data_IF_895199715203
#
_entry.id   IF_895199715203
#
_cell.length_a   1.000
_cell.length_b   1.000
_cell.length_c   1.000
_cell.angle_alpha   90.00
_cell.angle_beta   90.00
_cell.angle_gamma   90.00
#
_symmetry.space_group_name_H-M   'P 1'
#
loop_
_entity.id
_entity.type
_entity.pdbx_description
1 polymer ?
#
# COMPACT_ATOMS: atom_id res chain seq x y z
N UNK A 1 -0.60 -8.03 18.96
CA UNK A 1 -1.13 -9.19 18.19
C UNK A 1 -2.43 -9.06 17.63
N UNK A 2 -2.49 -9.65 16.38
CA UNK A 2 -3.37 -9.35 15.77
C UNK A 2 -4.27 -10.48 15.89
N UNK A 3 -5.83 -10.49 16.41
CA UNK A 3 -6.16 -11.44 16.84
C UNK A 3 -6.59 -12.39 15.72
N UNK A 4 -6.44 -13.73 16.29
CA UNK A 4 -6.90 -14.73 15.18
C UNK A 4 -8.57 -14.97 14.16
N UNK A 5 -9.23 -14.22 15.14
CA UNK A 5 -10.69 -13.87 14.21
C UNK A 5 -10.43 -12.69 13.54
N UNK A 6 -9.54 -11.79 13.41
CA UNK A 6 -9.61 -10.42 12.67
C UNK A 6 -8.44 -11.30 11.00
N UNK A 7 -7.93 -12.91 11.38
CA UNK A 7 -7.65 -12.97 10.39
C UNK A 7 -8.44 -13.86 9.46
N UNK A 8 -9.36 -14.15 9.56
CA UNK A 8 -10.29 -14.94 9.49
C UNK A 8 -11.49 -14.32 9.40
N UNK A 9 -12.07 -12.99 8.48
CA UNK A 9 -13.60 -12.91 8.05
C UNK A 9 -14.36 -13.83 6.71
N UNK A 10 -15.33 -14.01 7.37
CA UNK A 10 -16.29 -14.38 6.37
C UNK A 10 -15.78 -16.05 5.75
N UNK A 11 -15.20 -16.50 5.99
CA UNK A 11 -14.57 -17.76 5.52
C UNK A 11 -13.35 -17.21 4.68
N UNK A 12 -13.01 -15.63 4.84
CA UNK A 12 -11.74 -15.28 3.65
C UNK A 12 -10.27 -15.02 4.83
N UNK A 13 -9.36 -15.78 4.30
CA UNK A 13 -7.88 -15.51 4.92
C UNK A 13 -7.83 -14.49 4.48
N UNK A 14 -6.95 -13.62 5.51
CA UNK A 14 -6.46 -12.40 4.81
C UNK A 14 -4.85 -12.72 4.84
N UNK A 15 -4.07 -12.55 3.91
CA UNK A 15 -1.91 -12.15 3.73
C UNK A 15 -1.89 -11.21 4.14
N UNK A 16 -0.96 -11.11 5.08
CA UNK A 16 -1.05 -9.70 6.05
C UNK A 16 0.96 -10.16 6.07
N UNK A 17 1.35 -8.83 5.99
CA UNK A 17 3.21 -8.47 6.27
C UNK A 17 3.59 -7.93 7.36
N UNK A 18 4.12 -8.16 8.63
CA UNK A 18 4.29 -8.11 9.25
C UNK A 18 6.10 -7.98 9.60
N UNK A 19 6.49 -6.86 9.86
CA UNK A 19 7.81 -6.09 10.30
C UNK A 19 7.89 -5.92 11.66
N UNK A 20 9.03 -6.91 11.76
CA UNK A 20 9.97 -6.47 13.38
C UNK A 20 10.67 -5.31 13.03
N UNK A 21 10.58 -4.76 13.80
CA UNK A 21 11.71 -3.21 13.82
C UNK A 21 12.28 -3.05 15.34
N UNK A 22 13.86 -2.63 15.51
CA UNK A 22 14.62 -2.61 16.40
C UNK A 22 15.24 -1.35 16.29
N UNK A 23 16.06 -0.72 17.34
CA UNK A 23 16.83 0.41 17.41
C UNK A 23 15.55 1.94 17.11
N UNK A 24 16.30 2.93 16.72
CA UNK A 24 16.29 3.98 17.01
C UNK A 24 14.58 4.58 16.17
N UNK A 25 14.42 3.71 15.22
CA UNK A 25 12.93 4.19 14.37
C UNK A 25 11.83 3.16 15.62
N UNK A 26 12.06 2.50 16.53
CA UNK A 26 11.23 2.04 18.05
C UNK A 26 10.73 3.49 18.58
N UNK A 27 11.32 4.52 18.47
CA UNK A 27 11.17 5.30 19.44
C UNK A 27 9.96 6.33 18.62
N UNK A 28 10.56 6.61 17.30
CA UNK A 28 9.62 6.95 16.34
C UNK A 28 8.47 6.60 16.23
N UNK A 29 7.93 5.95 15.88
CA UNK A 29 6.76 4.51 16.51
C UNK A 29 6.10 4.98 17.59
N UNK A 30 6.49 5.03 18.75
CA UNK A 30 6.52 5.32 19.97
C UNK A 30 6.08 6.71 20.36
N UNK A 31 6.62 7.38 19.50
CA UNK A 31 5.96 8.70 19.78
C UNK A 31 4.94 9.45 19.32
N UNK A 32 4.63 8.44 17.86
CA UNK A 32 3.57 8.31 16.83
C UNK A 32 2.35 7.72 17.62
N UNK A 33 2.60 6.28 18.21
CA UNK A 33 1.28 5.74 19.01
C UNK A 33 1.20 6.62 20.26
N UNK A 34 1.68 7.36 21.08
CA UNK A 34 1.67 8.48 21.96
C UNK A 34 0.59 9.05 22.37
N UNK A 35 0.97 10.24 20.72
CA UNK A 35 0.50 11.01 20.45
C UNK A 35 -1.22 10.23 19.64
N UNK A 36 -1.53 9.91 18.84
CA UNK A 36 -2.31 9.12 18.74
C UNK A 36 -3.24 9.08 20.23
N UNK A 37 -2.81 7.92 20.80
CA UNK A 37 -3.33 7.84 22.09
C UNK A 37 -3.87 8.87 22.97
N UNK A 38 -2.65 10.04 22.93
CA UNK A 38 -4.06 11.20 23.48
C UNK A 38 -4.91 11.59 23.18
N UNK A 39 -4.76 11.87 21.86
CA UNK A 39 -5.41 12.22 20.70
C UNK A 39 -7.34 11.48 21.19
N UNK A 40 -7.41 10.38 21.20
CA UNK A 40 -8.15 9.22 21.21
C UNK A 40 -8.54 9.62 23.00
N UNK A 41 -7.51 9.77 24.13
CA UNK A 41 -8.28 9.54 25.07
C UNK A 41 -8.10 10.54 25.96
N UNK A 42 -7.35 11.47 25.68
CA UNK A 42 -7.08 13.04 26.54
C UNK A 42 -6.36 12.50 27.47
N UNK A 43 -5.59 11.37 27.17
CA UNK A 43 -4.72 10.97 28.63
C UNK A 43 -3.39 10.32 27.92
N UNK A 44 -2.16 10.94 28.83
CA UNK A 44 -0.87 10.50 28.45
C UNK A 44 -0.70 9.09 28.78
N UNK A 45 -0.31 8.51 27.69
CA UNK A 45 -0.05 6.57 27.49
C UNK A 45 0.58 6.63 28.84
N UNK A 46 0.48 5.18 29.34
CA UNK A 46 1.81 4.91 30.54
C UNK A 46 2.69 4.81 30.19
N UNK A 47 3.94 5.21 30.67
CA UNK A 47 5.42 5.40 30.88
C UNK A 47 5.64 4.73 29.45
N UNK A 48 6.23 5.13 28.55
CA UNK A 48 6.69 4.33 27.69
C UNK A 48 8.15 4.49 28.54
N UNK A 49 8.34 3.36 29.00
CA UNK A 49 9.60 2.86 29.17
C UNK A 49 10.41 3.05 28.17
N UNK A 50 11.67 4.18 28.21
CA UNK A 50 12.68 4.79 26.90
C UNK A 50 13.14 2.81 26.31
N UNK A 51 12.55 2.69 24.82
CA UNK A 51 13.72 1.27 24.82
C UNK A 51 14.89 1.39 24.98
N UNK A 52 15.18 0.31 25.66
CA UNK A 52 17.02 -0.02 25.92
C UNK A 52 17.50 -0.18 24.04
N UNK A 53 17.77 1.06 23.45
CA UNK A 53 18.97 1.39 22.56
C UNK A 53 20.00 0.42 22.78
N UNK A 54 20.18 -0.77 22.67
CA UNK A 54 21.49 -1.83 22.17
C UNK A 54 21.97 -1.26 21.69
N UNK A 55 23.41 -0.92 21.62
CA UNK A 55 24.64 -0.65 20.64
C UNK A 55 24.64 -1.86 19.25
N UNK A 56 23.83 -1.11 17.97
CA UNK A 56 23.63 -2.51 17.16
C UNK A 56 24.99 -1.79 16.24
N UNK A 57 25.66 -2.68 16.17
CA UNK A 57 26.72 -2.66 15.25
C UNK A 57 26.88 -2.37 13.52
N UNK A 58 25.63 -2.70 13.21
CA UNK A 58 24.61 -2.52 12.06
C UNK A 58 23.57 -2.30 12.14
N UNK A 59 22.97 -1.79 10.83
CA UNK A 59 21.63 -1.01 10.84
C UNK A 59 21.28 -0.60 9.28
N UNK A 60 20.25 -0.82 9.09
CA UNK A 60 19.50 -0.52 8.27
C UNK A 60 18.78 1.37 8.36
N UNK A 61 19.25 2.16 7.39
CA UNK A 61 18.79 3.49 7.27
C UNK A 61 16.85 3.43 7.11
N UNK A 62 16.37 3.99 7.63
CA UNK A 62 14.89 3.89 7.94
C UNK A 62 14.25 4.74 8.42
N UNK A 63 12.99 5.53 7.92
CA UNK A 63 12.26 6.82 8.40
C UNK A 63 11.02 6.27 8.21
N UNK A 64 10.67 6.60 9.63
CA UNK A 64 8.77 6.63 9.78
C UNK A 64 7.71 7.80 9.33
N UNK A 65 7.08 7.46 8.72
CA UNK A 65 6.16 8.52 8.64
C UNK A 65 4.78 8.29 8.68
N UNK A 66 4.43 9.08 9.55
CA UNK A 66 2.74 9.21 9.94
C UNK A 66 2.14 9.93 8.79
N UNK A 67 1.14 9.42 9.17
CA UNK A 67 -0.39 10.39 7.90
C UNK A 67 -1.40 10.62 8.67
N UNK A 68 -2.48 10.82 8.33
CA UNK A 68 -3.59 11.27 8.69
C UNK A 68 -4.20 12.66 8.60
N UNK A 69 -5.79 12.78 9.45
CA UNK A 69 -6.16 14.33 9.72
C UNK A 69 -5.72 14.86 10.63
N UNK A 70 -4.60 14.44 11.18
CA UNK A 70 -4.04 15.15 12.34
C UNK A 70 -2.14 15.57 12.01
N UNK A 71 -2.45 15.38 10.87
CA UNK A 71 -0.98 15.79 9.98
C UNK A 71 -1.68 17.07 9.21
N UNK A 72 -0.63 18.38 8.88
CA UNK A 72 -1.13 19.14 8.14
C UNK A 72 -0.95 18.86 6.54
N UNK A 73 -0.41 17.44 6.19
CA UNK A 73 -0.25 17.45 4.61
C UNK A 73 -0.26 15.65 4.49
N UNK A 74 -0.96 15.10 3.56
CA UNK A 74 -0.86 14.01 2.90
C UNK A 74 0.43 13.23 2.49
N UNK A 75 1.03 12.58 4.08
CA UNK A 75 2.26 12.55 3.66
C UNK A 75 2.51 11.40 3.11
N UNK A 76 1.54 10.43 2.85
CA UNK A 76 1.52 8.80 2.41
C UNK A 76 1.63 9.21 0.54
N UNK A 77 0.34 9.89 0.68
CA UNK A 77 0.56 10.50 -1.04
C UNK A 77 1.80 11.16 -1.74
N UNK A 78 1.98 12.01 -1.07
CA UNK A 78 3.51 12.76 -0.83
C UNK A 78 4.71 12.07 -1.39
N UNK A 79 4.82 11.37 -0.76
CA UNK A 79 5.89 10.00 -0.55
C UNK A 79 5.79 9.13 -1.87
N UNK A 80 4.52 8.05 -1.74
CA UNK A 80 4.01 7.48 -3.09
C UNK A 80 4.48 8.39 -4.33
N UNK A 81 3.76 9.53 -4.36
CA UNK A 81 4.18 10.18 -5.84
C UNK A 81 5.48 10.71 -6.13
N UNK A 82 6.23 10.86 -4.97
CA UNK A 82 7.92 11.03 -5.26
C UNK A 82 8.49 9.94 -5.20
N UNK A 83 8.47 8.95 -4.82
CA UNK A 83 8.64 8.12 -5.08
C UNK A 83 8.69 7.44 -6.76
N UNK A 84 7.19 7.73 -7.19
CA UNK A 84 6.79 7.26 -8.54
C UNK A 84 7.85 7.93 -9.71
N UNK A 85 8.07 9.36 -9.03
CA UNK A 85 8.55 10.18 -10.41
C UNK A 85 10.29 10.22 -10.05
N UNK A 86 10.72 9.90 -8.80
CA UNK A 86 12.24 9.24 -8.74
C UNK A 86 12.66 8.10 -9.39
N UNK A 87 11.90 6.66 -9.33
CA UNK A 87 11.80 5.34 -10.02
C UNK A 87 12.71 5.66 -11.69
N UNK A 88 13.55 4.89 -11.08
CA UNK A 88 14.49 4.68 -12.67
C UNK A 88 14.27 3.30 -13.37
N UNK A 89 13.59 2.35 -13.28
CA UNK A 89 13.84 0.68 -13.48
C UNK A 89 12.30 0.31 -13.24
N UNK A 90 11.98 -0.03 -11.82
CA UNK A 90 10.81 -0.43 -12.00
C UNK A 90 10.12 -0.65 -10.64
N UNK A 91 9.11 -0.46 -10.52
CA UNK A 91 8.43 -0.37 -9.15
C UNK A 91 7.33 -1.25 -9.01
N UNK A 92 7.08 -1.93 -7.95
CA UNK A 92 6.28 -3.44 -7.78
C UNK A 92 5.39 -2.65 -6.31
N UNK A 93 4.26 -2.19 -6.72
CA UNK A 93 3.12 -1.95 -5.58
C UNK A 93 1.98 -3.34 -5.25
N UNK A 94 2.26 -3.61 -3.91
CA UNK A 94 1.28 -4.87 -3.45
C UNK A 94 0.24 -3.85 -2.61
N UNK A 95 -0.85 -3.61 -2.52
CA UNK A 95 -2.07 -3.17 -1.76
C UNK A 95 -3.26 -3.48 -2.26
N UNK A 96 -3.85 -4.21 -1.19
CA UNK A 96 -5.40 -4.78 -1.49
C UNK A 96 -5.98 -4.03 -2.47
N UNK A 97 -5.94 -2.42 -2.14
CA UNK A 97 -7.19 -1.75 -3.28
C UNK A 97 -6.31 -0.63 -3.85
N UNK A 98 -6.44 -0.61 -5.20
CA UNK A 98 -5.38 0.85 -5.60
C UNK A 98 -6.82 1.63 -6.28
N UNK A 99 -7.11 2.60 -5.74
CA UNK A 99 -8.10 3.78 -6.04
C UNK A 99 -7.45 5.25 -6.00
N UNK A 100 -6.25 5.39 -6.80
CA UNK A 100 -5.29 6.63 -6.88
C UNK A 100 -6.60 7.78 -7.02
N UNK A 101 -5.90 8.34 -6.82
CA UNK A 101 -6.56 10.30 -6.84
C UNK A 101 -5.62 10.87 -7.95
N UNK A 102 -5.91 11.65 -8.39
CA UNK A 102 -5.59 12.46 -9.46
C UNK A 102 -3.79 12.45 -9.46
N UNK A 103 -3.58 12.72 -8.55
CA UNK A 103 -1.46 13.14 -8.39
C UNK A 103 -1.01 12.06 -8.37
N UNK A 104 -1.24 10.77 -7.82
CA UNK A 104 -1.18 9.19 -7.72
C UNK A 104 -1.43 8.50 -8.82
N UNK A 105 -2.56 8.84 -9.73
CA UNK A 105 -2.88 8.29 -11.08
C UNK A 105 -1.75 9.02 -12.24
N UNK A 106 -1.39 10.49 -12.30
CA UNK A 106 -0.84 10.71 -12.89
C UNK A 106 1.11 10.43 -13.00
N UNK A 107 1.24 10.29 -11.56
CA UNK A 107 2.23 10.03 -11.05
C UNK A 107 3.21 8.57 -11.42
N UNK A 108 2.04 7.55 -11.26
CA UNK A 108 1.80 5.97 -12.28
C UNK A 108 2.16 6.32 -13.54
N UNK A 109 1.24 6.80 -14.21
CA UNK A 109 1.55 7.08 -16.03
C UNK A 109 2.13 7.99 -16.54
N UNK A 110 2.79 8.62 -16.19
CA UNK A 110 4.24 8.95 -16.24
C UNK A 110 5.39 8.23 -15.86
N UNK A 111 5.38 7.56 -14.84
CA UNK A 111 6.32 6.95 -14.77
C UNK A 111 6.57 5.62 -15.94
N UNK A 112 5.67 4.58 -16.29
CA UNK A 112 5.28 3.74 -17.22
C UNK A 112 5.72 4.70 -18.39
N UNK A 113 5.34 5.48 -18.70
CA UNK A 113 5.75 6.69 -20.44
C UNK A 113 6.91 7.01 -20.06
N UNK A 114 7.75 7.03 -19.12
CA UNK A 114 9.07 7.13 -19.02
C UNK A 114 9.89 5.73 -19.56
N UNK A 115 9.49 4.84 -19.25
CA UNK A 115 9.82 3.60 -19.69
C UNK A 115 10.26 2.54 -17.70
N UNK A 116 9.90 3.35 -16.92
CA UNK A 116 9.38 2.26 -15.79
C UNK A 116 8.63 1.48 -15.91
N UNK A 117 9.39 -0.04 -15.41
CA UNK A 117 8.16 -1.18 -15.19
C UNK A 117 7.43 -1.09 -14.25
N UNK A 118 6.06 -0.87 -13.99
CA UNK A 118 5.48 -0.87 -12.77
C UNK A 118 4.51 -2.32 -13.15
N UNK A 119 4.57 -2.86 -12.09
CA UNK A 119 3.62 -4.12 -11.70
C UNK A 119 2.83 -3.62 -10.29
N UNK A 120 1.29 -3.57 -10.29
CA UNK A 120 0.51 -3.65 -9.76
C UNK A 120 0.05 -4.85 -8.78
N UNK A 121 -0.03 -5.38 -7.60
CA UNK A 121 -0.90 -6.57 -7.41
C UNK A 121 -1.90 -6.59 -6.28
N UNK A 122 -3.11 -6.31 -6.95
CA UNK A 122 -4.51 -6.12 -5.63
C UNK A 122 -4.82 -7.68 -5.50
N UNK A 123 -5.68 -7.51 -4.60
CA UNK A 123 -6.83 -8.71 -4.41
C UNK A 123 -7.39 -8.91 -4.97
N UNK A 124 -7.98 -10.03 -5.52
CA UNK A 124 -9.20 -10.43 -6.69
C UNK A 124 -10.31 -10.77 -5.46
N UNK A 125 -10.27 -11.07 -3.98
CA UNK A 125 -11.51 -10.93 -3.09
C UNK A 125 -11.56 -9.63 -2.76
N UNK A 126 -13.20 -9.01 -2.64
CA UNK A 126 -12.92 -7.86 -2.15
C UNK A 126 -13.75 -7.87 -0.83
N UNK A 127 -13.76 -7.07 -0.01
CA UNK A 127 -13.89 -7.07 1.58
C UNK A 127 -15.23 -5.95 1.35
N UNK A 128 -14.73 -4.85 0.42
CA UNK A 128 -15.49 -3.74 0.12
C UNK A 128 -16.41 -3.67 -1.00
N UNK A 129 -17.37 -4.11 -1.56
CA UNK A 129 -18.04 -3.90 -2.98
C UNK A 129 -17.75 -2.74 -3.88
N UNK A 130 -17.91 -1.56 -3.30
CA UNK A 130 -17.66 -0.10 -4.11
C UNK A 130 -15.81 0.10 -4.25
N UNK A 131 -15.55 -0.36 -3.42
CA UNK A 131 -13.90 -0.37 -3.72
C UNK A 131 -13.52 -1.24 -4.66
N UNK A 132 -14.25 -2.17 -4.72
CA UNK A 132 -13.60 -3.04 -5.72
C UNK A 132 -14.21 -2.57 -7.16
N UNK A 133 -15.61 -2.12 -7.13
CA UNK A 133 -15.79 -1.70 -8.27
C UNK A 133 -15.08 0.16 -8.68
N UNK A 134 -14.44 0.62 -7.74
CA UNK A 134 -14.08 2.11 -8.19
C UNK A 134 -12.54 1.67 -8.55
N UNK A 135 -11.54 0.72 -8.09
CA UNK A 135 -10.37 0.08 -8.35
C UNK A 135 -10.26 -0.34 -10.01
N UNK A 136 -11.46 -1.13 -10.16
CA UNK A 136 -11.40 -1.74 -11.37
C UNK A 136 -11.97 -0.65 -12.66
N UNK A 137 -12.44 0.52 -12.32
CA UNK A 137 -12.54 1.60 -13.49
C UNK A 137 -11.12 2.00 -13.86
N UNK A 138 -10.41 2.18 -12.98
CA UNK A 138 -8.40 2.51 -13.19
C UNK A 138 -7.58 1.54 -14.40
N UNK A 139 -8.23 0.22 -14.17
CA UNK A 139 -7.67 -0.99 -15.30
C UNK A 139 -7.31 -0.61 -16.47
N UNK A 140 -8.07 0.00 -17.14
CA UNK A 140 -7.99 0.20 -18.50
C UNK A 140 -7.04 1.59 -18.93
N UNK A 141 -7.10 2.33 -18.65
CA UNK A 141 -6.30 3.43 -18.32
C UNK A 141 -4.55 3.63 -18.27
N UNK A 142 -4.57 2.10 -16.71
CA UNK A 142 -3.49 1.70 -16.47
C UNK A 142 -2.56 0.57 -17.48
N UNK A 143 -3.47 -0.32 -17.86
CA UNK A 143 -3.34 -1.05 -18.67
C UNK A 143 -2.61 -0.59 -20.21
N UNK A 144 -3.38 0.19 -20.64
CA UNK A 144 -2.97 1.36 -21.45
C UNK A 144 -1.76 2.27 -21.80
N UNK A 145 -1.54 2.64 -20.36
CA UNK A 145 -0.39 2.84 -20.06
C UNK A 145 0.95 2.38 -19.65
N UNK A 146 0.98 0.99 -20.27
CA UNK A 146 1.95 -0.18 -20.09
C UNK A 146 1.77 -0.72 -18.32
N UNK A 147 1.33 -0.11 -17.81
CA UNK A 147 1.30 -0.99 -16.42
C UNK A 147 1.04 -2.22 -16.22
N UNK A 148 1.84 -3.34 -15.87
CA UNK A 148 1.53 -4.71 -15.06
C UNK A 148 0.40 -4.83 -13.99
N UNK A 149 -0.35 -5.48 -14.16
CA UNK A 149 -1.53 -5.51 -13.36
C UNK A 149 -1.81 -7.39 -13.31
N UNK A 150 -1.63 -7.46 -11.75
CA UNK A 150 -1.97 -8.85 -11.08
C UNK A 150 -3.27 -9.10 -10.03
N UNK A 151 -3.55 -10.19 -10.39
CA UNK A 151 -5.32 -9.91 -9.13
C UNK A 151 -4.68 -11.32 -8.61
N UNK A 152 -4.47 -10.89 -6.93
CA UNK A 152 -4.41 -12.40 -6.17
C UNK A 152 -5.37 -13.22 -6.03
N UNK A 153 -5.44 -14.49 -6.39
CA UNK A 153 -6.21 -15.13 -6.14
C UNK A 153 -7.21 -15.71 -5.24
N UNK A 154 -8.49 -15.77 -5.33
CA UNK A 154 -9.64 -16.48 -4.31
C UNK A 154 -8.93 -17.38 -3.50
N UNK A 155 -9.32 -17.85 -2.21
CA UNK A 155 -10.34 -17.46 -1.45
C UNK A 155 -9.46 -16.48 -0.28
N UNK A 156 -7.81 -16.32 -0.40
CA UNK A 156 -6.87 -15.68 0.39
C UNK A 156 -7.08 -13.55 -0.23
N UNK A 157 -7.37 -13.04 0.65
CA UNK A 157 -7.69 -11.39 0.82
C UNK A 157 -6.19 -11.11 0.44
N UNK A 158 -5.47 -10.51 -0.22
CA UNK A 158 -4.50 -10.28 -0.18
C UNK A 158 -4.06 -8.64 0.75
N UNK A 159 -4.11 -8.92 2.21
CA UNK A 159 -4.39 -7.52 3.00
C UNK A 159 -2.73 -6.87 2.93
N UNK A 160 -1.74 -7.12 2.68
CA UNK A 160 -0.51 -6.16 2.87
C UNK A 160 -0.15 -5.39 1.93
N UNK A 161 0.25 -3.93 2.30
CA UNK A 161 1.08 -2.98 1.89
C UNK A 161 2.25 -3.15 1.73
N UNK A 162 2.92 -2.69 0.52
CA UNK A 162 4.30 -2.36 0.37
C UNK A 162 4.12 -2.27 -0.97
N UNK A 163 5.85 -1.62 -1.27
CA UNK A 163 6.36 -1.15 -2.64
C UNK A 163 7.37 -1.18 -2.77
N UNK A 164 8.35 -1.73 -3.64
CA UNK A 164 9.63 -1.38 -4.11
C UNK A 164 9.78 -0.70 -5.34
N UNK A 165 11.38 0.28 -4.88
CA UNK A 165 11.25 1.00 -5.58
C UNK A 165 12.76 0.77 -6.39
N UNK A 166 13.06 0.18 -7.75
CA UNK A 166 14.25 0.12 -8.21
C UNK A 166 14.80 -0.91 -6.89
N UNK A 167 15.93 -1.27 -6.89
CA UNK A 167 16.30 -2.23 -6.08
C UNK A 167 17.00 -1.79 -5.00
N UNK A 168 16.69 -0.26 -4.18
CA UNK A 168 16.86 -0.12 -3.09
C UNK A 168 16.27 0.64 -2.10
N UNK A 169 15.37 0.69 -2.15
CA UNK A 169 13.74 1.61 -1.45
C UNK A 169 12.71 0.75 -1.45
N UNK A 170 12.00 0.39 0.01
CA UNK A 170 11.40 -0.15 0.15
C UNK A 170 10.28 0.77 0.98
N UNK A 171 9.12 0.24 1.12
CA UNK A 171 7.99 1.02 1.69
C UNK A 171 7.01 -0.27 2.25
N UNK A 172 6.80 0.17 3.73
CA UNK A 172 5.82 -1.04 4.14
C UNK A 172 5.20 -0.10 5.16
N UNK A 173 3.59 -0.54 5.29
CA UNK A 173 2.75 -0.34 6.41
C UNK A 173 1.73 0.02 6.47
N UNK A 174 0.32 0.52 6.90
CA UNK A 174 -0.73 0.48 6.91
C UNK A 174 -1.49 1.15 5.61
N UNK A 175 -1.17 2.03 5.23
CA UNK A 175 -1.58 2.51 4.43
C UNK A 175 -2.28 1.98 2.92
N UNK A 176 -3.49 2.10 2.46
CA UNK A 176 -3.74 1.92 1.40
C UNK A 176 -3.47 2.72 0.42
N UNK A 177 -3.48 2.33 -0.74
CA UNK A 177 -3.28 3.52 -2.22
C UNK A 177 -4.88 4.15 -2.54
N UNK A 178 -5.63 4.07 -1.71
CA UNK A 178 -7.07 5.17 -1.95
C UNK A 178 -7.00 6.47 -1.33
N UNK A 179 -8.10 7.05 -1.35
CA UNK A 179 -8.38 8.53 -1.17
C UNK A 179 -8.94 8.62 0.35
N UNK A 180 -9.11 7.32 1.22
CA UNK A 180 -9.36 7.45 2.88
C UNK A 180 -8.23 7.36 3.57
N UNK A 181 -7.15 6.54 3.01
CA UNK A 181 -6.27 6.09 3.58
C UNK A 181 -5.38 7.51 3.34
N UNK A 182 -5.25 8.37 2.39
CA UNK A 182 -4.34 9.20 2.44
C UNK A 182 -4.58 10.53 2.91
N UNK A 183 -6.28 10.93 3.44
CA UNK A 183 -7.05 11.87 4.01
C UNK A 183 -7.69 11.62 5.13
N UNK A 184 -8.20 10.61 5.65
CA UNK A 184 -8.86 10.18 6.71
C UNK A 184 -8.54 9.25 7.63
N UNK A 185 -7.71 8.56 7.58
CA UNK A 185 -6.95 7.26 8.20
C UNK A 185 -6.01 7.90 9.08
N UNK A 186 -5.62 7.46 10.03
CA UNK A 186 -4.43 7.34 10.89
C UNK A 186 -4.03 6.38 10.51
N UNK A 187 -2.58 6.75 9.39
CA UNK A 187 -2.14 5.30 8.78
C UNK A 187 -0.20 6.02 9.35
N UNK A 188 0.72 4.71 8.90
CA UNK A 188 1.65 4.95 9.42
C UNK A 188 2.48 4.21 8.10
N UNK A 189 3.44 4.42 7.50
CA UNK A 189 4.76 4.20 7.19
C UNK A 189 6.01 3.76 7.25
N UNK A 190 6.73 2.60 6.89
CA UNK A 190 8.05 3.11 7.24
C UNK A 190 9.02 2.77 5.70
N UNK A 191 9.58 3.73 5.35
CA UNK A 191 10.58 3.71 4.01
C UNK A 191 12.27 3.23 4.23
N UNK A 192 12.40 2.34 4.26
CA UNK A 192 13.61 1.45 4.29
C UNK A 192 14.21 1.51 2.67
N UNK A 193 15.68 2.19 3.48
CA UNK A 193 16.75 2.32 2.62
C UNK A 193 17.86 1.43 2.19
N UNK A 194 17.78 0.07 1.81
CA UNK A 194 18.31 -0.96 2.03
C UNK A 194 18.54 -2.05 0.82
N UNK A 195 19.38 -2.39 0.01
CA UNK A 195 19.42 -3.62 -1.04
C UNK A 195 18.84 -4.80 -0.27
N UNK A 196 19.66 -5.00 0.52
CA UNK A 196 19.52 -6.21 1.56
C UNK A 196 17.77 -6.87 1.56
N UNK A 197 17.11 -5.56 2.17
CA UNK A 197 16.05 -5.60 2.70
C UNK A 197 15.06 -5.71 1.75
N UNK A 198 15.46 -5.25 0.42
CA UNK A 198 14.81 -4.66 -0.93
C UNK A 198 14.63 -6.39 -1.59
N UNK A 199 15.90 -6.85 -1.62
CA UNK A 199 15.65 -8.31 -2.43
C UNK A 199 14.73 -9.34 -1.69
N UNK A 200 14.83 -9.35 -0.16
CA UNK A 200 13.87 -10.37 0.77
C UNK A 200 12.33 -9.49 0.52
N UNK A 201 12.01 -8.40 0.81
CA UNK A 201 11.27 -8.47 -0.09
C UNK A 201 10.08 -8.49 -1.73
N UNK A 202 11.02 -8.15 -2.57
CA UNK A 202 10.85 -8.62 -3.76
C UNK A 202 10.72 -10.44 -3.96
N UNK A 203 11.24 -11.18 -3.02
CA UNK A 203 10.81 -13.03 -3.26
C UNK A 203 9.36 -12.84 -2.77
N UNK A 204 8.89 -12.49 -1.52
CA UNK A 204 7.44 -12.16 -1.13
C UNK A 204 6.62 -11.24 -2.10
N UNK A 205 7.16 -10.59 -3.07
CA UNK A 205 6.27 -9.84 -4.44
C UNK A 205 6.20 -11.36 -5.36
N UNK A 206 6.79 -11.55 -5.92
CA UNK A 206 6.88 -12.54 -6.70
C UNK A 206 6.81 -13.84 -6.02
N UNK A 207 6.61 -14.50 -5.09
CA UNK A 207 5.33 -15.18 -4.79
C UNK A 207 3.84 -15.22 -4.78
N UNK A 208 3.48 -13.61 -4.27
CA UNK A 208 2.37 -13.46 -4.27
C UNK A 208 1.68 -13.13 -6.70
N UNK A 209 2.53 -12.67 -6.82
CA UNK A 209 2.30 -12.77 -8.33
C UNK A 209 2.51 -13.62 -8.95
N UNK A 210 3.06 -15.01 -8.82
CA UNK A 210 3.24 -16.28 -8.83
C UNK A 210 1.27 -16.61 -8.64
N UNK A 211 1.18 -16.43 -7.23
CA UNK A 211 -0.30 -16.59 -7.22
C UNK A 211 -1.47 -15.78 -7.56
N UNK A 212 -1.14 -15.02 -8.03
CA UNK A 212 -2.04 -14.16 -8.78
C UNK A 212 -2.06 -14.45 -10.57
N UNK A 213 -3.33 -14.02 -11.31
CA UNK A 213 -3.45 -13.90 -12.61
C UNK A 213 -3.13 -12.32 -13.27
N UNK A 214 -2.72 -12.46 -14.39
CA UNK A 214 -2.14 -11.19 -14.93
C UNK A 214 -3.81 -11.06 -15.54
N UNK A 215 -3.97 -9.02 -15.60
CA UNK A 215 -5.04 -8.88 -16.25
C UNK A 215 -4.37 -8.43 -17.46
N UNK A 216 -5.38 -8.85 -18.73
CA UNK A 216 -4.73 -7.84 -20.04
C UNK A 216 -5.48 -6.96 -20.41
N UNK A 217 -5.07 -6.09 -21.52
CA UNK A 217 -5.69 -5.40 -22.16
C UNK A 217 -7.22 -5.89 -23.04
N UNK A 218 -7.35 -6.70 -24.03
CA UNK A 218 -7.68 -7.33 -24.28
C UNK A 218 -8.91 -8.23 -23.63
N UNK A 219 -8.76 -9.02 -22.38
CA UNK A 219 -9.90 -9.27 -21.71
C UNK A 219 -10.49 -8.24 -21.10
N UNK A 220 -10.12 -7.64 -20.77
CA UNK A 220 -10.46 -5.95 -20.01
C UNK A 220 -11.35 -5.50 -21.08
N UNK A 221 -11.37 -5.20 -22.23
CA UNK A 221 -12.06 -4.17 -22.77
C UNK A 221 -13.42 -5.40 -22.99
N UNK A 222 -13.10 -6.91 -23.14
CA UNK A 222 -14.29 -7.23 -23.45
C UNK A 222 -15.19 -7.71 -22.52
N UNK A 223 -14.93 -7.54 -21.35
CA UNK A 223 -15.95 -7.56 -20.14
C UNK A 223 -17.40 -6.66 -20.55
N UNK A 224 -18.55 -7.67 -19.90
CA UNK A 224 -19.44 -7.15 -20.18
C UNK A 224 -19.93 -5.36 -19.90
N UNK A 225 -20.71 -4.76 -20.65
CA UNK A 225 -20.79 -3.66 -20.94
C UNK A 225 -21.85 -2.78 -19.26
N UNK A 226 -22.76 -3.82 -18.41
CA UNK A 226 -22.73 -3.47 -17.29
C UNK A 226 -21.93 -3.64 -16.49
N UNK A 227 -20.89 -4.51 -16.15
CA UNK A 227 -19.70 -3.95 -15.30
C UNK A 227 -19.23 -2.64 -15.73
N UNK A 228 -18.87 -2.17 -16.99
CA UNK A 228 -18.08 -1.24 -16.82
C UNK A 228 -18.96 -0.01 -16.35
N UNK A 229 -20.52 0.08 -16.71
CA UNK A 229 -21.30 1.16 -16.11
C UNK A 229 -21.21 1.25 -14.41
N UNK A 230 -20.89 -0.03 -13.67
CA UNK A 230 -21.12 -0.12 -12.75
C UNK A 230 -19.55 0.41 -11.83
N UNK A 231 -18.33 -0.09 -12.65
CA UNK A 231 -17.13 0.41 -12.44
C UNK A 231 -17.10 2.26 -12.15
N UNK A 232 -17.45 2.62 -13.65
CA UNK A 232 -17.82 3.92 -13.32
C UNK A 232 -18.71 4.76 -12.55
N UNK A 233 -19.88 4.46 -11.88
CA UNK A 233 -20.66 4.73 -11.04
C UNK A 233 -19.64 5.10 -9.78
N UNK A 234 -19.33 3.47 -9.39
CA UNK A 234 -18.31 3.52 -7.97
C UNK A 234 -17.05 4.50 -8.38
N UNK A 235 -16.98 4.60 -9.58
CA UNK A 235 -15.59 5.93 -9.42
C UNK A 235 -16.20 7.10 -9.13
N UNK A 236 -17.01 7.64 -9.06
CA UNK A 236 -17.74 9.12 -9.09
C UNK A 236 -18.09 9.20 -7.22
N UNK A 237 -17.96 7.97 -6.84
CA UNK A 237 -17.82 7.71 -4.93
C UNK A 237 -16.47 7.57 -4.35
N UNK A 238 -16.06 7.60 -4.98
CA UNK A 238 -14.16 7.00 -4.94
C UNK A 238 -13.58 7.92 -3.86
N UNK A 239 -13.98 9.22 -4.02
CA UNK A 239 -13.48 10.26 -2.70
C UNK A 239 -14.23 10.00 -1.53
N UNK A 240 -15.47 9.25 -1.41
CA UNK A 240 -16.09 8.93 -0.15
C UNK A 240 -15.87 7.34 0.33
N UNK A 241 -14.76 6.89 -0.37
CA UNK A 241 -14.88 5.31 0.24
C UNK A 241 -13.48 5.63 0.77
#
# INVERSE_FOLDING_TARGET
MIDRSYQRKDNVLYDELVVKMHGPVVRQTSAIFAGDWYSETNRAPFSIREPIIAKQKSGMLAQVLPSGPSYDHENNLKLFVSLLYKAKKRITIVNPYFVPDEALLTAVISAAKRGVEITIVNSEVKDQWMVGHAQRSYYEQLLKAGVTIYLHKAPIFLHSKHITVDDDIAVIGSSNMDIRSFQLNLECVVVIYDKSFVSKLKKIQAKNIKNSHKVTLRKWQNRPPAEEVLDSIARLTSSLQ
#
